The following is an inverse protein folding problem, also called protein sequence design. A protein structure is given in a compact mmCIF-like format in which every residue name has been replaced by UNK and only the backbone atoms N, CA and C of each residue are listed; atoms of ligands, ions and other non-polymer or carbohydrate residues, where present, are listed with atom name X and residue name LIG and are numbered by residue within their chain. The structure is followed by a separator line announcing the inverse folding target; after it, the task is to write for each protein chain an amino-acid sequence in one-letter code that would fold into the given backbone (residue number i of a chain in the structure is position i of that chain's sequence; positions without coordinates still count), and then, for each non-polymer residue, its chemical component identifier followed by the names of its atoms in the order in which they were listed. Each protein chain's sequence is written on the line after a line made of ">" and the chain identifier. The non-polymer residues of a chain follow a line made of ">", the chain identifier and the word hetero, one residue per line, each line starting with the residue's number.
data_IF_663760526749
#
_entry.id   IF_663760526749
#
_cell.length_a   1.000
_cell.length_b   1.000
_cell.length_c   1.000
_cell.angle_alpha   90.00
_cell.angle_beta   90.00
_cell.angle_gamma   90.00
#
_symmetry.space_group_name_H-M   'P 1'
#
loop_
_entity.id
_entity.type
_entity.pdbx_description
1 polymer ?
#
# COMPACT_ATOMS: atom_id res chain seq x y z
N UNK A 1 48.92 -45.38 15.92
CA UNK A 1 49.30 -45.51 14.17
C UNK A 1 48.99 -46.32 12.87
N UNK A 2 47.69 -46.35 12.44
CA UNK A 2 47.51 -47.02 11.23
C UNK A 2 47.11 -48.09 11.55
N UNK A 3 45.62 -48.61 11.03
CA UNK A 3 44.93 -49.71 10.42
C UNK A 3 44.99 -50.84 10.72
N UNK A 4 43.78 -51.63 11.09
CA UNK A 4 43.49 -53.09 10.05
C UNK A 4 42.41 -53.40 10.60
N UNK A 5 41.24 -53.54 9.89
CA UNK A 5 40.14 -54.90 9.12
C UNK A 5 39.37 -55.23 10.62
N UNK A 6 38.12 -55.44 9.89
CA UNK A 6 36.74 -56.87 10.24
C UNK A 6 35.62 -55.80 11.41
N UNK A 7 34.77 -56.35 11.20
CA UNK A 7 33.64 -56.87 12.09
C UNK A 7 32.52 -56.44 10.96
N UNK A 8 31.12 -57.27 10.65
CA UNK A 8 31.26 -58.71 10.88
C UNK A 8 29.73 -58.81 10.01
N UNK A 9 29.58 -59.70 9.06
CA UNK A 9 28.10 -60.36 9.15
C UNK A 9 27.41 -61.12 9.69
N UNK A 10 26.52 -61.66 9.67
CA UNK A 10 25.36 -62.19 10.49
C UNK A 10 24.42 -61.69 11.63
N UNK A 11 23.28 -62.16 12.05
CA UNK A 11 22.38 -63.05 11.31
C UNK A 11 20.79 -62.96 11.85
N UNK A 12 20.02 -62.73 10.86
CA UNK A 12 18.62 -62.99 11.21
C UNK A 12 18.63 -64.28 12.39
N UNK A 13 17.84 -64.32 13.32
CA UNK A 13 17.85 -65.20 14.10
C UNK A 13 16.05 -65.52 14.41
N UNK A 14 15.66 -66.55 14.25
CA UNK A 14 14.24 -67.24 14.10
C UNK A 14 13.56 -67.05 15.70
N UNK A 15 12.40 -66.77 15.63
CA UNK A 15 11.67 -66.80 17.05
C UNK A 15 10.23 -67.30 17.22
N UNK A 16 9.96 -68.86 16.68
CA UNK A 16 8.59 -69.55 16.67
C UNK A 16 8.06 -69.34 18.34
N UNK A 17 7.53 -69.06 18.60
CA UNK A 17 6.02 -69.30 19.64
C UNK A 17 4.68 -69.59 19.10
N UNK A 18 4.56 -71.34 19.00
CA UNK A 18 3.01 -71.64 19.12
C UNK A 18 2.18 -71.21 19.98
N UNK A 19 0.93 -70.86 19.37
CA UNK A 19 -0.67 -70.97 20.46
C UNK A 19 -1.36 -71.78 19.49
N UNK A 20 -1.96 -72.91 19.20
CA UNK A 20 -2.65 -73.95 18.92
C UNK A 20 -4.31 -73.34 18.35
N UNK A 21 -4.09 -73.03 16.49
CA UNK A 21 -5.04 -73.20 15.97
C UNK A 21 -4.94 -73.90 14.44
N UNK A 22 -4.42 -74.77 14.28
CA UNK A 22 -3.48 -75.74 13.31
C UNK A 22 -4.88 -74.96 12.19
N UNK A 23 -4.40 -74.06 11.45
CA UNK A 23 -4.20 -73.45 10.00
C UNK A 23 -2.40 -74.64 9.58
N UNK A 24 -2.55 -75.58 8.95
CA UNK A 24 -2.01 -75.79 7.72
C UNK A 24 -1.21 -74.95 7.18
N UNK A 25 -0.30 -74.30 7.16
CA UNK A 25 0.05 -73.44 6.27
C UNK A 25 0.69 -74.24 5.06
N UNK A 26 0.69 -73.80 3.92
CA UNK A 26 0.94 -74.28 2.69
C UNK A 26 2.60 -73.99 2.90
N UNK A 27 3.47 -74.86 2.40
CA UNK A 27 4.45 -74.89 2.16
C UNK A 27 4.97 -74.33 0.98
N UNK A 28 5.36 -73.31 0.30
CA UNK A 28 4.96 -72.60 -0.94
C UNK A 28 6.82 -73.90 -2.07
N UNK A 29 6.43 -73.71 -3.17
CA UNK A 29 6.60 -74.82 -4.04
C UNK A 29 8.44 -74.50 -4.08
N UNK A 30 9.48 -74.60 -4.95
CA UNK A 30 10.49 -74.09 -5.32
C UNK A 30 10.29 -72.80 -6.35
N UNK A 31 9.23 -73.39 -7.26
CA UNK A 31 9.11 -72.15 -8.12
C UNK A 31 8.26 -70.71 -7.79
N UNK A 32 7.12 -70.79 -6.63
CA UNK A 32 6.76 -69.95 -5.97
C UNK A 32 8.25 -68.87 -5.26
N UNK A 33 8.81 -69.94 -4.47
CA UNK A 33 9.96 -68.99 -4.14
C UNK A 33 10.65 -68.07 -4.62
N UNK A 34 11.21 -68.52 -5.98
CA UNK A 34 11.84 -68.04 -6.89
C UNK A 34 11.05 -67.03 -7.54
N UNK A 35 9.89 -66.96 -7.87
CA UNK A 35 8.82 -65.91 -8.24
C UNK A 35 9.00 -64.91 -7.17
N UNK A 36 8.63 -65.19 -5.81
CA UNK A 36 8.74 -63.95 -5.07
C UNK A 36 10.11 -63.20 -4.42
N UNK A 37 11.37 -64.25 -4.66
CA UNK A 37 12.56 -63.77 -4.75
C UNK A 37 12.61 -62.69 -6.36
N UNK A 38 12.46 -62.64 -7.13
CA UNK A 38 12.35 -61.89 -8.44
C UNK A 38 11.58 -60.82 -7.60
N UNK A 39 10.47 -61.14 -7.60
CA UNK A 39 9.26 -59.79 -7.02
C UNK A 39 9.92 -58.63 -6.50
N UNK A 40 10.77 -59.40 -4.77
CA UNK A 40 11.50 -58.13 -3.98
C UNK A 40 12.56 -58.05 -4.59
N UNK A 41 13.04 -58.10 -5.54
CA UNK A 41 14.34 -58.50 -6.07
C UNK A 41 14.41 -56.50 -6.53
N UNK A 42 13.09 -56.93 -7.54
CA UNK A 42 12.29 -55.53 -8.74
C UNK A 42 12.42 -54.57 -7.70
N UNK A 43 11.43 -54.99 -6.33
CA UNK A 43 11.02 -54.16 -5.36
C UNK A 43 12.52 -53.27 -4.98
N UNK A 44 13.32 -54.31 -3.96
CA UNK A 44 14.32 -53.65 -3.35
C UNK A 44 15.47 -52.94 -4.24
N UNK A 45 15.34 -52.82 -6.12
CA UNK A 45 15.94 -52.55 -6.99
C UNK A 45 15.43 -51.01 -6.76
N UNK A 46 14.20 -51.43 -6.93
CA UNK A 46 13.35 -49.87 -7.26
C UNK A 46 13.67 -48.51 -5.62
N UNK A 47 13.97 -49.19 -4.84
CA UNK A 47 14.39 -48.78 -3.61
C UNK A 47 15.72 -48.14 -3.45
N UNK A 48 16.33 -48.69 -3.91
CA UNK A 48 17.90 -48.22 -4.36
C UNK A 48 17.77 -47.32 -5.69
N UNK A 49 16.65 -46.83 -5.60
CA UNK A 49 16.38 -45.77 -6.98
C UNK A 49 15.77 -45.16 -6.06
N UNK A 50 15.35 -44.20 -4.89
CA UNK A 50 14.22 -43.81 -4.52
C UNK A 50 13.02 -43.11 -4.51
N UNK A 51 12.68 -44.72 -4.77
CA UNK A 51 11.14 -45.35 -5.53
C UNK A 51 9.95 -44.63 -4.39
N UNK A 52 10.60 -44.48 -3.21
CA UNK A 52 9.37 -43.50 -2.07
C UNK A 52 8.94 -41.88 -2.23
N UNK A 53 10.15 -41.11 -3.45
CA UNK A 53 10.21 -40.01 -3.17
C UNK A 53 9.98 -40.14 -4.92
N UNK A 54 9.86 -40.54 -5.90
CA UNK A 54 10.03 -40.98 -7.50
C UNK A 54 8.87 -41.30 -7.43
N UNK A 55 8.23 -42.77 -6.86
CA UNK A 55 7.11 -42.98 -7.47
C UNK A 55 6.30 -43.94 -6.05
N UNK A 56 5.63 -42.94 -5.36
CA UNK A 56 5.36 -43.14 -3.75
C UNK A 56 4.12 -44.05 -3.82
N UNK A 57 3.15 -44.10 -4.72
CA UNK A 57 1.63 -44.56 -5.03
C UNK A 57 2.05 -45.73 -5.00
N UNK A 58 2.77 -45.97 -6.50
CA UNK A 58 3.42 -47.61 -6.74
C UNK A 58 4.26 -48.56 -6.35
N UNK A 59 4.99 -47.28 -5.06
CA UNK A 59 5.76 -48.38 -4.38
C UNK A 59 4.69 -48.64 -3.50
N UNK A 60 3.98 -48.00 -2.97
CA UNK A 60 2.91 -48.50 -1.93
C UNK A 60 2.32 -49.81 -2.43
N UNK A 61 1.94 -49.81 -3.77
CA UNK A 61 1.06 -51.35 -4.10
C UNK A 61 1.50 -51.92 -4.62
N UNK A 62 3.18 -51.93 -4.99
CA UNK A 62 4.17 -52.93 -5.38
C UNK A 62 4.34 -53.90 -3.94
N UNK A 63 4.53 -53.52 -3.01
CA UNK A 63 4.55 -53.82 -1.60
C UNK A 63 3.24 -54.83 -1.32
N UNK A 64 2.30 -53.99 -1.42
CA UNK A 64 0.68 -54.43 -1.00
C UNK A 64 0.38 -55.99 -1.90
N UNK A 65 1.01 -56.14 -3.04
CA UNK A 65 0.33 -56.79 -3.90
C UNK A 65 1.74 -58.15 -3.31
N UNK A 66 2.86 -57.47 -3.17
CA UNK A 66 3.74 -58.63 -2.81
C UNK A 66 3.08 -59.45 -2.26
N UNK A 67 2.83 -58.64 -0.78
CA UNK A 67 2.18 -59.25 0.65
C UNK A 67 0.96 -59.91 0.28
N UNK A 68 0.28 -59.78 -0.49
CA UNK A 68 -0.94 -60.12 -0.94
C UNK A 68 -0.46 -61.75 -2.04
N UNK A 69 0.78 -61.49 -2.48
CA UNK A 69 0.89 -62.67 -3.30
C UNK A 69 1.70 -63.94 -2.25
N UNK A 70 2.34 -63.14 -0.84
CA UNK A 70 2.99 -63.88 0.01
C UNK A 70 1.87 -64.72 0.74
N UNK A 71 0.87 -63.93 1.28
CA UNK A 71 -0.01 -64.57 1.86
C UNK A 71 -0.91 -65.64 0.94
N UNK A 72 -1.34 -65.33 0.17
CA UNK A 72 -1.99 -66.39 -0.78
C UNK A 72 -1.03 -67.69 -1.25
N UNK A 73 0.05 -67.44 -1.01
CA UNK A 73 0.87 -68.71 -0.97
C UNK A 73 0.98 -69.74 -0.34
N UNK A 74 0.49 -69.23 0.95
CA UNK A 74 0.95 -69.83 2.07
C UNK A 74 -0.66 -70.19 3.00
N UNK A 75 -1.48 -70.10 1.94
CA UNK A 75 -2.64 -70.34 2.68
C UNK A 75 -3.30 -71.52 2.06
N UNK A 76 -4.27 -72.33 2.74
CA UNK A 76 -4.49 -73.72 2.28
C UNK A 76 -5.77 -73.64 1.59
N UNK A 77 -5.47 -73.27 0.14
CA UNK A 77 -6.57 -73.39 -0.99
C UNK A 77 -6.77 -74.62 -1.19
N UNK A 78 -8.02 -75.51 -1.71
CA UNK A 78 -8.75 -76.50 -2.65
C UNK A 78 -7.54 -76.74 -3.75
N UNK A 79 -7.83 -75.71 -4.36
CA UNK A 79 -7.02 -75.73 -5.96
C UNK A 79 -5.35 -74.55 -5.84
N UNK A 80 -4.66 -74.70 -5.30
CA UNK A 80 -3.38 -73.74 -5.03
C UNK A 80 -2.87 -73.20 -6.30
N UNK A 81 -1.93 -73.82 -7.71
CA UNK A 81 -1.42 -73.54 -8.97
C UNK A 81 -2.36 -72.44 -9.78
N UNK A 82 -3.05 -72.64 -9.86
CA UNK A 82 -4.28 -71.75 -10.38
C UNK A 82 -4.77 -70.50 -10.01
N UNK A 83 -4.84 -70.06 -8.34
CA UNK A 83 -5.27 -68.76 -7.72
C UNK A 83 -3.93 -68.28 -7.70
N UNK A 84 -3.06 -68.97 -6.49
CA UNK A 84 -1.88 -68.38 -6.16
C UNK A 84 -0.80 -67.69 -7.55
N UNK A 85 -0.92 -68.52 -8.76
CA UNK A 85 0.00 -67.90 -9.96
C UNK A 85 -0.88 -66.81 -10.65
N UNK A 86 -1.87 -65.85 -10.09
CA UNK A 86 -2.52 -64.99 -10.63
C UNK A 86 -2.11 -63.64 -9.59
N UNK A 87 -1.90 -64.23 -8.07
CA UNK A 87 -1.36 -63.08 -7.20
C UNK A 87 0.26 -62.62 -7.72
N UNK A 88 1.03 -63.59 -8.03
CA UNK A 88 2.35 -63.57 -8.44
C UNK A 88 2.49 -62.68 -9.89
N UNK A 89 1.46 -63.23 -10.62
CA UNK A 89 1.43 -62.36 -11.78
C UNK A 89 1.37 -60.83 -11.74
N UNK A 90 0.11 -60.49 -10.72
CA UNK A 90 -0.03 -59.22 -10.35
C UNK A 90 0.78 -58.69 -9.80
N UNK A 91 1.67 -59.03 -8.99
CA UNK A 91 2.71 -58.38 -7.91
C UNK A 91 3.67 -58.25 -9.04
N UNK A 92 4.08 -59.37 -9.68
CA UNK A 92 4.87 -58.96 -11.14
C UNK A 92 5.12 -57.65 -11.41
N UNK A 93 3.86 -57.78 -12.63
CA UNK A 93 3.50 -56.65 -12.98
C UNK A 93 3.29 -55.49 -12.28
N UNK A 94 2.94 -55.40 -10.99
CA UNK A 94 2.85 -54.19 -10.27
C UNK A 94 4.94 -53.91 -9.69
N UNK A 95 5.53 -54.55 -9.46
CA UNK A 95 6.47 -54.31 -9.43
C UNK A 95 7.82 -54.14 -10.53
N UNK A 96 7.00 -54.42 -11.85
CA UNK A 96 7.87 -54.10 -13.11
C UNK A 96 6.84 -52.86 -13.55
N UNK A 97 5.73 -52.09 -12.82
CA UNK A 97 5.48 -50.94 -12.87
C UNK A 97 5.74 -49.82 -12.08
N UNK A 98 5.90 -50.38 -11.25
CA UNK A 98 7.16 -49.53 -10.20
C UNK A 98 8.26 -49.16 -10.69
N UNK A 99 9.41 -50.37 -11.17
CA UNK A 99 10.48 -49.48 -12.04
C UNK A 99 10.50 -49.15 -13.01
N UNK A 100 9.38 -49.02 -14.06
CA UNK A 100 9.04 -48.12 -14.80
C UNK A 100 8.77 -46.73 -14.47
N UNK A 101 8.15 -46.30 -13.43
CA UNK A 101 7.53 -45.17 -13.09
C UNK A 101 8.79 -44.35 -12.27
N UNK A 102 9.23 -45.29 -11.74
CA UNK A 102 10.89 -44.85 -10.95
C UNK A 102 11.87 -44.20 -11.91
N UNK A 103 12.51 -44.97 -13.10
CA UNK A 103 13.44 -44.80 -13.41
C UNK A 103 13.49 -43.63 -13.99
N UNK A 104 12.69 -42.92 -14.76
CA UNK A 104 12.64 -41.31 -15.14
C UNK A 104 13.17 -40.49 -14.11
N UNK A 105 12.18 -40.41 -13.03
CA UNK A 105 12.63 -39.47 -11.89
C UNK A 105 13.83 -40.16 -10.98
N UNK A 106 14.30 -41.06 -11.14
CA UNK A 106 15.72 -41.18 -10.35
C UNK A 106 16.83 -40.66 -11.77
N UNK A 107 16.76 -40.92 -12.94
CA UNK A 107 17.88 -41.14 -14.08
C UNK A 107 18.01 -39.35 -13.96
N UNK A 108 16.69 -38.27 -14.14
CA UNK A 108 16.81 -37.01 -13.93
C UNK A 108 17.47 -36.65 -12.53
N UNK A 109 17.51 -37.42 -11.33
CA UNK A 109 18.23 -36.85 -10.39
C UNK A 109 19.39 -37.16 -10.73
N UNK A 110 19.91 -37.94 -11.15
CA UNK A 110 21.74 -38.57 -11.63
C UNK A 110 21.97 -37.68 -12.62
N UNK A 111 21.64 -36.93 -13.31
CA UNK A 111 21.99 -35.84 -14.23
C UNK A 111 22.27 -34.59 -12.86
N UNK A 112 23.41 -34.76 -12.70
CA UNK A 112 24.37 -33.11 -12.21
C UNK A 112 24.44 -32.02 -13.50
N UNK A 113 23.44 -30.95 -12.55
CA UNK A 113 23.70 -30.38 -13.88
C UNK A 113 25.17 -29.81 -15.05
N UNK A 114 24.86 -29.91 -15.93
CA UNK A 114 26.27 -29.44 -17.07
C UNK A 114 26.32 -27.32 -15.74
N UNK A 115 27.36 -27.24 -15.85
CA UNK A 115 27.71 -26.20 -16.05
C UNK A 115 26.98 -25.54 -16.68
N UNK A 116 25.54 -24.19 -16.33
CA UNK A 116 24.95 -24.19 -17.27
C UNK A 116 26.04 -23.34 -18.52
N UNK A 117 25.40 -23.11 -19.85
CA UNK A 117 25.64 -23.08 -21.02
C UNK A 117 26.43 -21.00 -19.98
N UNK A 118 26.89 -20.35 -20.45
CA UNK A 118 27.15 -18.96 -20.03
C UNK A 118 25.58 -18.56 -20.32
N UNK A 119 25.19 -17.83 -19.02
CA UNK A 119 23.54 -17.05 -19.26
C UNK A 119 23.92 -16.34 -20.67
N UNK A 120 22.95 -16.27 -21.14
CA UNK A 120 22.88 -14.92 -22.30
C UNK A 120 22.70 -14.41 -20.88
N UNK A 121 23.99 -13.10 -20.83
CA UNK A 121 23.53 -12.23 -19.82
C UNK A 121 22.10 -11.65 -19.38
N UNK A 122 21.83 -12.37 -18.26
CA UNK A 122 20.27 -11.53 -18.20
C UNK A 122 20.89 -10.70 -17.59
N UNK A 123 20.95 -9.67 -18.57
CA UNK A 123 20.97 -8.14 -17.70
C UNK A 123 19.85 -7.86 -16.50
N UNK A 124 19.97 -7.99 -15.51
CA UNK A 124 18.83 -7.95 -14.50
C UNK A 124 18.47 -6.84 -15.12
N UNK A 125 16.79 -7.08 -15.39
CA UNK A 125 15.87 -6.09 -15.80
C UNK A 125 16.32 -4.76 -14.89
N UNK A 126 16.22 -3.50 -15.61
CA UNK A 126 16.87 -2.17 -15.45
C UNK A 126 16.29 -2.05 -14.34
N UNK A 127 16.30 -1.48 -13.50
CA UNK A 127 16.05 -1.21 -12.03
C UNK A 127 15.04 -0.45 -11.95
N UNK A 128 13.44 -0.70 -11.74
CA UNK A 128 12.36 0.01 -11.90
C UNK A 128 12.34 1.11 -12.03
N UNK A 129 11.95 1.58 -12.70
CA UNK A 129 12.00 3.38 -12.49
C UNK A 129 11.29 3.95 -11.74
N UNK A 130 11.98 4.96 -11.36
CA UNK A 130 11.53 5.30 -9.59
C UNK A 130 10.24 6.40 -10.03
N UNK A 131 8.77 6.28 -8.93
CA UNK A 131 7.83 6.76 -9.50
C UNK A 131 8.19 8.34 -9.42
N UNK A 132 7.17 9.17 -10.13
CA UNK A 132 7.50 10.19 -9.74
C UNK A 132 5.93 11.08 -9.28
N UNK A 133 5.67 11.87 -8.67
CA UNK A 133 4.68 12.56 -8.20
C UNK A 133 4.33 13.81 -8.47
N UNK A 134 3.34 14.32 -8.66
CA UNK A 134 3.19 15.79 -8.88
C UNK A 134 1.83 15.84 -8.12
N UNK A 135 1.54 17.24 -6.79
CA UNK A 135 0.32 17.69 -6.39
C UNK A 135 0.31 19.05 -6.01
N UNK A 136 -1.15 19.99 -6.86
CA UNK A 136 -0.97 20.98 -6.92
C UNK A 136 -2.45 21.52 -6.26
N UNK A 137 -2.36 22.66 -6.10
CA UNK A 137 -3.74 23.20 -5.25
C UNK A 137 -3.91 24.61 -6.34
N UNK A 138 -5.38 24.43 -6.45
CA UNK A 138 -6.19 25.64 -7.55
C UNK A 138 -7.28 26.00 -6.82
N UNK A 139 -7.52 27.29 -6.08
CA UNK A 139 -6.37 28.28 -5.68
C UNK A 139 -5.57 27.84 -5.07
N UNK A 140 -4.32 27.89 -5.01
CA UNK A 140 -3.13 28.22 -4.16
C UNK A 140 -3.02 28.36 -3.09
N UNK A 141 -3.95 29.14 -2.48
CA UNK A 141 -4.49 29.45 -1.06
C UNK A 141 -6.34 29.86 -0.92
N UNK A 142 -6.80 29.55 0.08
CA UNK A 142 -8.26 29.83 0.40
C UNK A 142 -8.25 30.68 1.46
N UNK A 143 -9.37 31.46 1.67
CA UNK A 143 -10.24 32.19 2.75
C UNK A 143 -10.76 31.01 3.86
N UNK A 144 -10.76 31.34 4.77
CA UNK A 144 -11.30 30.00 5.58
C UNK A 144 -13.32 30.12 5.11
N UNK A 145 -13.55 28.56 4.98
CA UNK A 145 -14.62 28.20 4.65
C UNK A 145 -14.61 27.76 3.00
N UNK A 146 -13.60 28.62 2.36
CA UNK A 146 -13.49 28.17 0.72
C UNK A 146 -12.52 26.82 0.63
N UNK A 147 -13.20 26.43 -0.34
CA UNK A 147 -12.39 25.04 -0.96
C UNK A 147 -11.25 25.57 -2.11
N UNK A 148 -10.43 24.34 -2.44
CA UNK A 148 -9.48 24.69 -3.21
C UNK A 148 -9.43 22.96 -4.21
N UNK A 149 -9.09 22.95 -5.17
CA UNK A 149 -8.74 21.91 -6.03
C UNK A 149 -7.52 21.25 -5.58
N UNK A 150 -7.05 20.10 -5.27
CA UNK A 150 -6.58 19.22 -5.96
C UNK A 150 -6.33 18.74 -7.41
N UNK A 151 -5.21 18.75 -7.58
CA UNK A 151 -4.81 18.17 -8.65
C UNK A 151 -3.33 17.27 -8.78
N UNK A 152 -3.55 16.15 -9.37
CA UNK A 152 -2.30 15.30 -9.10
C UNK A 152 -2.32 14.59 -10.60
N UNK A 153 -0.45 14.43 -10.51
CA UNK A 153 -0.46 13.33 -11.82
C UNK A 153 0.75 12.32 -11.09
N UNK A 154 1.13 11.23 -11.58
CA UNK A 154 2.28 10.47 -11.13
C UNK A 154 2.90 9.73 -12.65
N UNK A 155 4.61 9.30 -12.65
CA UNK A 155 4.67 8.50 -13.60
C UNK A 155 5.52 7.19 -12.44
N UNK A 156 5.49 6.48 -13.83
CA UNK A 156 6.32 5.09 -13.08
C UNK A 156 5.62 4.28 -11.79
N UNK A 157 4.17 5.21 -11.37
CA UNK A 157 3.83 4.46 -10.54
C UNK A 157 2.55 3.46 -11.05
N UNK A 158 2.23 2.76 -9.55
CA UNK A 158 1.64 1.28 -9.65
C UNK A 158 0.13 1.73 -8.78
N UNK A 159 0.43 2.48 -7.73
CA UNK A 159 -0.01 3.02 -6.93
C UNK A 159 -0.25 4.56 -6.23
N UNK A 160 -1.22 5.08 -5.81
CA UNK A 160 -1.13 6.56 -5.49
C UNK A 160 -1.95 6.77 -4.03
N UNK A 161 -1.74 7.48 -2.93
CA UNK A 161 -2.12 7.87 -1.74
C UNK A 161 -2.02 8.82 -1.15
N UNK A 162 -3.22 9.90 -1.04
CA UNK A 162 -3.08 11.31 -0.49
C UNK A 162 -3.11 11.53 1.05
N UNK A 163 -2.72 11.67 2.00
CA UNK A 163 -2.77 11.86 3.29
C UNK A 163 -3.82 12.59 3.83
N UNK A 164 -4.27 13.14 4.79
CA UNK A 164 -5.34 14.35 5.67
C UNK A 164 -6.65 13.10 5.14
N UNK A 165 -6.82 11.88 5.44
CA UNK A 165 -7.70 11.48 5.30
C UNK A 165 -8.50 11.04 4.07
N UNK A 166 -7.95 11.42 2.82
CA UNK A 166 -8.03 11.07 1.58
C UNK A 166 -7.69 9.72 0.87
N UNK A 167 -6.97 8.89 1.26
CA UNK A 167 -6.48 7.61 1.23
C UNK A 167 -6.26 7.44 -0.09
N UNK A 168 -6.22 6.55 -0.73
CA UNK A 168 -5.90 5.82 -2.04
C UNK A 168 -6.81 6.37 -3.06
N UNK A 169 -6.22 7.05 -4.03
CA UNK A 169 -6.85 7.58 -5.21
C UNK A 169 -5.88 6.99 -6.76
N UNK A 170 -6.36 7.64 -7.72
CA UNK A 170 -6.06 6.90 -9.06
C UNK A 170 -4.78 7.56 -8.88
N UNK A 171 -3.68 7.46 -10.25
CA UNK A 171 -2.90 7.71 -10.56
C UNK A 171 -2.03 8.94 -11.41
N UNK A 172 -3.50 9.62 -11.97
CA UNK A 172 -3.78 11.15 -11.72
C UNK A 172 -5.46 11.28 -11.39
N UNK A 173 -5.77 12.79 -11.06
CA UNK A 173 -7.18 12.94 -10.62
C UNK A 173 -6.93 14.39 -10.35
N UNK A 174 -8.35 14.83 -9.56
CA UNK A 174 -8.97 15.77 -9.21
C UNK A 174 -9.57 15.71 -7.64
N UNK A 175 -9.37 16.64 -6.90
CA UNK A 175 -10.02 16.64 -5.48
C UNK A 175 -10.41 17.83 -4.94
N UNK A 176 -11.86 18.18 -4.87
CA UNK A 176 -11.91 19.57 -3.98
C UNK A 176 -11.68 18.95 -2.17
N UNK A 177 -11.14 20.00 -1.86
CA UNK A 177 -10.95 19.93 0.00
C UNK A 177 -11.32 21.43 0.28
N UNK A 178 -11.49 21.60 1.70
CA UNK A 178 -12.21 22.42 2.13
C UNK A 178 -11.39 22.50 3.54
N UNK A 179 -10.22 23.16 3.68
CA UNK A 179 -9.14 23.06 4.91
C UNK A 179 -9.93 24.11 5.56
N UNK A 180 -9.89 23.92 7.30
CA UNK A 180 -10.40 24.57 8.02
C UNK A 180 -9.38 25.52 8.64
N UNK A 181 -8.23 25.24 8.61
CA UNK A 181 -6.64 25.50 9.05
C UNK A 181 -5.58 25.35 7.87
N UNK A 182 -4.53 26.08 7.95
CA UNK A 182 -3.62 26.02 6.89
C UNK A 182 -2.85 24.52 6.85
N UNK A 183 -3.17 23.62 6.06
CA UNK A 183 -2.78 22.19 6.06
C UNK A 183 -1.88 21.92 4.51
N UNK A 184 -1.25 20.51 5.14
CA UNK A 184 -0.10 20.15 3.91
C UNK A 184 -0.77 18.96 3.12
N UNK A 185 -1.30 18.72 2.16
CA UNK A 185 -1.62 17.68 1.38
C UNK A 185 0.28 17.07 0.49
N UNK A 186 0.24 14.93 1.02
CA UNK A 186 1.17 14.34 0.76
C UNK A 186 0.99 13.30 0.19
N UNK A 187 0.84 13.89 -1.61
CA UNK A 187 0.79 12.59 -2.42
C UNK A 187 2.45 11.84 -2.34
N UNK A 188 1.59 9.97 -2.45
CA UNK A 188 2.40 9.41 -2.19
C UNK A 188 2.35 8.35 -3.30
N UNK A 189 3.35 8.40 -4.17
CA UNK A 189 3.00 7.37 -5.24
C UNK A 189 4.35 6.34 -5.16
N UNK A 190 3.95 5.31 -5.55
CA UNK A 190 4.52 3.73 -5.00
C UNK A 190 4.60 2.96 -6.55
N UNK A 191 5.98 2.00 -6.91
CA UNK A 191 6.24 0.95 -7.28
C UNK A 191 6.82 0.05 -6.78
N UNK A 192 7.82 -0.69 -7.78
CA UNK A 192 8.38 -1.65 -6.86
C UNK A 192 9.92 -1.35 -7.33
N UNK A 193 10.04 0.13 -7.50
CA UNK A 193 11.26 0.92 -7.62
C UNK A 193 11.43 1.81 -6.35
N UNK A 194 10.34 1.85 -5.51
CA UNK A 194 10.58 2.26 -3.97
C UNK A 194 9.02 3.50 -4.20
N UNK A 195 8.95 4.40 -3.19
CA UNK A 195 7.84 5.36 -2.94
C UNK A 195 8.88 6.94 -3.51
N UNK A 196 7.50 7.91 -4.09
CA UNK A 196 8.04 9.16 -4.28
C UNK A 196 6.59 9.99 -3.97
N UNK A 197 7.33 11.08 -3.08
CA UNK A 197 6.39 12.11 -2.78
C UNK A 197 6.11 13.26 -3.51
N UNK A 198 4.93 13.91 -3.45
CA UNK A 198 5.24 15.48 -3.72
C UNK A 198 4.17 15.96 -2.97
N UNK A 199 4.29 17.40 -2.19
CA UNK A 199 3.58 17.78 -1.21
C UNK A 199 3.18 18.99 -2.28
N UNK A 200 2.01 19.82 -1.22
CA UNK A 200 1.18 21.23 -1.75
C UNK A 200 1.25 21.81 -0.43
N UNK A 201 1.36 22.83 0.13
CA UNK A 201 0.41 23.24 1.06
C UNK A 201 -0.41 24.35 0.64
N UNK A 202 -1.33 24.27 1.30
CA UNK A 202 -2.95 24.96 1.46
C UNK A 202 -2.91 26.20 2.23
N UNK A 203 -2.46 27.31 2.59
CA UNK A 203 -2.66 28.35 3.43
C UNK A 203 -4.41 28.22 3.55
N UNK A 204 -4.42 28.57 4.52
CA UNK A 204 -6.35 28.97 5.18
C UNK A 204 -5.73 30.72 5.55
N UNK A 205 -6.75 31.64 4.58
CA UNK A 205 -6.24 32.63 5.36
C UNK A 205 -7.91 33.31 5.72
N UNK A 206 -7.45 34.26 6.90
CA UNK A 206 -8.70 34.86 7.55
C UNK A 206 -8.85 36.03 7.83
N UNK A 207 -10.34 36.52 7.50
CA UNK A 207 -10.52 38.27 7.47
C UNK A 207 -11.47 38.08 8.15
N UNK A 208 -10.99 39.69 8.94
CA UNK A 208 -12.56 40.41 9.99
C UNK A 208 -12.95 41.42 9.71
N UNK A 209 -14.30 42.17 9.41
CA UNK A 209 -14.72 43.10 8.93
C UNK A 209 -14.85 44.17 9.56
N UNK A 210 -14.68 45.30 9.49
CA UNK A 210 -14.89 46.29 10.71
C UNK A 210 -15.64 47.70 10.31
N UNK A 211 -16.91 47.37 10.65
CA UNK A 211 -17.82 48.56 10.15
C UNK A 211 -17.47 49.93 11.16
N UNK A 212 -16.26 50.80 10.79
CA UNK A 212 -16.05 51.89 11.70
C UNK A 212 -16.92 52.64 10.94
N UNK A 213 -17.63 53.60 11.77
CA UNK A 213 -18.77 54.74 11.72
C UNK A 213 -17.75 56.22 10.87
N UNK A 214 -16.59 56.27 9.73
CA UNK A 214 -16.08 57.64 9.47
C UNK A 214 -17.52 58.94 9.36
N UNK A 215 -17.11 59.94 9.82
CA UNK A 215 -17.88 61.01 9.23
C UNK A 215 -17.74 61.58 7.97
N UNK A 216 -18.56 62.34 7.47
CA UNK A 216 -18.67 62.51 5.91
C UNK A 216 -17.40 63.20 5.69
N UNK A 217 -16.87 62.36 4.44
CA UNK A 217 -15.78 63.14 3.91
C UNK A 217 -14.35 63.09 5.14
N UNK A 218 -14.77 62.48 6.07
CA UNK A 218 -13.61 62.53 7.03
C UNK A 218 -12.71 60.81 7.37
N UNK A 219 -11.53 60.99 7.78
CA UNK A 219 -10.53 59.49 7.75
C UNK A 219 -10.68 59.36 9.53
N UNK A 220 -10.82 60.64 10.08
CA UNK A 220 -10.52 60.37 11.41
C UNK A 220 -11.55 59.20 12.54
N UNK A 221 -10.95 58.42 13.09
CA UNK A 221 -11.64 57.39 14.11
C UNK A 221 -12.20 57.90 14.95
N UNK A 222 -13.26 58.01 15.58
CA UNK A 222 -14.06 58.69 16.32
C UNK A 222 -14.02 57.32 17.19
N UNK A 223 -13.94 58.42 18.76
CA UNK A 223 -13.90 57.45 20.08
C UNK A 223 -14.81 56.24 20.32
N UNK A 224 -16.18 56.61 19.76
CA UNK A 224 -17.16 55.79 19.56
C UNK A 224 -16.92 54.47 19.03
N UNK A 225 -16.06 54.36 18.13
CA UNK A 225 -15.48 53.23 16.93
C UNK A 225 -14.14 52.33 17.35
N UNK A 226 -14.05 52.73 18.60
CA UNK A 226 -12.39 51.88 19.33
C UNK A 226 -12.92 50.57 19.50
N UNK A 227 -14.41 50.18 20.54
CA UNK A 227 -14.69 48.78 20.35
C UNK A 227 -14.70 48.00 19.12
N UNK A 228 -14.90 48.86 17.83
CA UNK A 228 -14.93 48.07 16.94
C UNK A 228 -13.27 47.64 16.50
N UNK A 229 -12.63 48.50 16.61
CA UNK A 229 -10.99 48.59 16.37
C UNK A 229 -10.36 47.45 17.32
N UNK A 230 -10.60 47.40 18.29
CA UNK A 230 -10.54 46.04 19.22
C UNK A 230 -10.24 44.88 18.54
N UNK A 231 -11.60 44.16 17.82
CA UNK A 231 -11.50 43.57 16.79
C UNK A 231 -10.50 43.37 15.93
N UNK A 232 -9.93 44.24 15.63
CA UNK A 232 -8.45 44.51 14.30
C UNK A 232 -7.14 44.14 15.36
N UNK A 233 -7.50 44.59 16.24
CA UNK A 233 -6.25 44.60 17.21
C UNK A 233 -5.74 42.64 17.85
N UNK A 234 -7.27 41.92 18.27
CA UNK A 234 -7.57 40.70 18.38
C UNK A 234 -7.25 39.81 17.20
N UNK A 235 -7.35 40.33 16.16
CA UNK A 235 -7.38 39.48 14.79
C UNK A 235 -5.78 39.48 14.85
N UNK A 236 -4.65 40.53 14.66
CA UNK A 236 -3.38 40.58 14.44
C UNK A 236 -3.17 39.94 15.75
N UNK A 237 -3.48 40.26 17.06
CA UNK A 237 -2.65 39.41 17.89
C UNK A 237 -2.56 37.51 18.00
N UNK A 238 -3.82 37.55 17.12
CA UNK A 238 -4.27 35.76 16.82
C UNK A 238 -3.31 35.91 15.68
N UNK A 239 -2.86 36.12 14.85
CA UNK A 239 -1.99 36.26 13.50
C UNK A 239 -0.68 36.60 13.89
N UNK A 240 -0.18 36.66 14.36
CA UNK A 240 1.18 37.75 14.63
C UNK A 240 2.52 37.41 13.72
N UNK A 241 2.48 36.50 12.90
CA UNK A 241 3.76 35.94 12.24
C UNK A 241 3.28 36.64 10.51
N UNK A 242 2.08 36.78 10.35
CA UNK A 242 0.89 36.22 9.08
C UNK A 242 1.28 38.29 8.60
N UNK A 243 1.06 38.17 7.87
CA UNK A 243 0.81 39.87 6.88
C UNK A 243 -0.26 40.46 6.74
N UNK A 244 -0.50 41.32 7.09
CA UNK A 244 -2.49 41.90 7.22
C UNK A 244 -2.13 43.06 5.86
N UNK A 245 -3.15 42.80 5.14
CA UNK A 245 -3.29 44.27 4.52
C UNK A 245 -4.92 45.08 5.29
N UNK A 246 -5.04 45.81 5.26
CA UNK A 246 -6.23 46.71 5.61
C UNK A 246 -6.65 47.60 4.01
N UNK A 247 -8.36 47.13 4.32
CA UNK A 247 -8.64 47.20 2.78
C UNK A 247 -10.08 47.94 3.11
N UNK A 248 -9.88 49.48 2.72
CA UNK A 248 -10.89 50.29 2.88
C UNK A 248 -12.06 50.14 1.47
N UNK A 249 -13.32 50.42 2.26
CA UNK A 249 -14.27 50.22 0.88
C UNK A 249 -15.72 51.83 0.95
N UNK A 250 -15.73 52.08 0.47
CA UNK A 250 -17.17 53.01 0.08
C UNK A 250 -18.26 52.15 -0.46
N UNK A 251 -19.42 53.55 -0.21
CA UNK A 251 -20.76 53.04 -1.14
C UNK A 251 -20.70 53.59 -2.68
N UNK A 252 -21.56 53.23 -3.20
CA UNK A 252 -21.13 54.24 -4.74
C UNK A 252 -22.06 55.62 -4.85
N UNK A 253 -21.76 55.95 -3.83
CA UNK A 253 -21.89 57.58 -3.65
C UNK A 253 -21.11 58.59 -4.51
N UNK A 254 -21.30 59.23 -5.19
CA UNK A 254 -19.64 60.08 -5.43
C UNK A 254 -19.20 59.40 -6.75
N UNK A 255 -17.96 59.99 -7.03
CA UNK A 255 -17.16 59.56 -8.27
C UNK A 255 -16.12 58.87 -7.85
N UNK A 256 -15.99 57.65 -8.72
CA UNK A 256 -15.11 56.85 -8.46
C UNK A 256 -13.53 56.82 -7.95
N UNK A 257 -13.14 57.92 -8.37
CA UNK A 257 -11.81 58.43 -8.30
C UNK A 257 -11.57 58.85 -6.69
N UNK A 258 -12.74 59.60 -6.23
CA UNK A 258 -13.22 60.37 -4.85
C UNK A 258 -13.10 59.24 -4.11
N UNK A 259 -13.94 58.01 -4.48
CA UNK A 259 -14.30 57.32 -3.87
C UNK A 259 -13.00 56.24 -3.39
N UNK A 260 -11.86 56.45 -4.57
CA UNK A 260 -10.74 54.98 -4.65
C UNK A 260 -10.08 56.03 -3.22
N UNK A 261 -9.86 57.03 -3.21
CA UNK A 261 -8.93 57.95 -2.95
C UNK A 261 -9.73 57.91 -0.82
N UNK A 262 -10.88 58.16 -1.43
CA UNK A 262 -11.60 58.50 0.26
C UNK A 262 -11.40 56.50 0.98
N UNK A 263 -11.51 55.81 0.57
CA UNK A 263 -11.23 54.27 0.98
C UNK A 263 -9.55 54.08 1.08
N UNK A 264 -8.94 54.97 0.64
CA UNK A 264 -7.68 54.65 0.76
C UNK A 264 -7.16 55.78 2.45
N UNK A 265 -7.31 56.58 2.51
CA UNK A 265 -7.44 57.43 3.94
C UNK A 265 -7.94 57.16 4.38
N UNK A 266 -9.29 55.79 4.60
CA UNK A 266 -9.60 55.31 5.56
C UNK A 266 -8.98 54.07 5.66
N UNK A 267 -8.09 53.29 4.90
CA UNK A 267 -7.41 52.02 5.44
C UNK A 267 -6.22 52.50 6.02
N UNK A 268 -5.19 53.40 5.52
CA UNK A 268 -4.60 54.43 6.26
C UNK A 268 -4.90 54.97 8.14
N UNK A 269 -5.79 55.33 7.83
CA UNK A 269 -6.35 55.99 9.58
C UNK A 269 -6.54 54.29 10.50
N UNK A 270 -6.86 53.30 9.78
CA UNK A 270 -7.19 51.88 10.54
C UNK A 270 -5.55 51.68 10.77
N UNK A 271 -4.92 51.38 9.35
CA UNK A 271 -3.21 51.08 9.74
C UNK A 271 -2.78 51.94 10.84
N UNK A 272 -2.78 52.94 10.76
CA UNK A 272 -1.87 53.75 11.80
C UNK A 272 -2.37 53.29 13.26
N UNK A 273 -3.32 53.13 13.11
CA UNK A 273 -3.96 53.06 14.48
C UNK A 273 -3.53 51.49 15.01
N UNK A 274 -3.27 50.87 14.39
CA UNK A 274 -2.89 49.83 14.69
C UNK A 274 -1.23 49.11 14.82
N UNK A 275 -0.78 50.08 14.37
CA UNK A 275 0.98 50.37 14.58
C UNK A 275 0.73 51.20 15.63
N UNK A 276 0.44 52.26 16.29
CA UNK A 276 0.02 52.55 17.20
C UNK A 276 -0.14 51.94 18.49
N UNK A 277 -0.49 50.84 18.65
CA UNK A 277 -1.14 49.29 19.21
C UNK A 277 -0.17 48.53 20.15
N UNK A 278 1.10 48.56 18.85
CA UNK A 278 2.12 48.06 19.00
C UNK A 278 2.08 46.31 18.56
N UNK A 279 0.97 46.04 18.37
CA UNK A 279 0.92 44.54 17.88
C UNK A 279 0.94 44.30 16.36
N UNK A 280 1.72 45.12 15.63
CA UNK A 280 1.78 44.77 14.46
C UNK A 280 3.28 45.64 13.90
N UNK A 281 4.27 45.18 13.36
CA UNK A 281 5.15 46.00 12.70
C UNK A 281 4.87 46.75 11.51
N UNK A 282 5.27 47.69 10.81
CA UNK A 282 5.12 48.26 9.94
C UNK A 282 5.54 47.59 8.54
N UNK A 283 6.23 46.45 8.23
CA UNK A 283 6.44 45.81 7.16
C UNK A 283 5.38 44.55 7.06
N UNK A 284 5.03 44.37 7.68
CA UNK A 284 3.25 43.39 8.52
C UNK A 284 2.14 43.66 7.83
N UNK A 285 2.00 45.01 7.35
CA UNK A 285 1.26 45.86 7.44
C UNK A 285 0.94 46.63 6.05
N UNK A 286 -0.15 46.44 5.17
CA UNK A 286 -0.10 47.34 3.96
C UNK A 286 -1.84 48.05 4.32
N UNK A 287 -1.71 48.65 3.71
CA UNK A 287 -3.44 49.86 3.73
C UNK A 287 -3.61 50.20 2.00
N UNK A 288 -4.75 49.58 1.24
CA UNK A 288 -5.36 49.53 0.64
C UNK A 288 -6.78 50.31 0.11
N UNK A 289 -6.89 51.20 -1.00
CA UNK A 289 -8.37 51.49 -1.04
C UNK A 289 -9.00 51.03 -2.24
N UNK A 290 -10.52 50.43 -1.99
CA UNK A 290 -11.19 49.86 -2.90
C UNK A 290 -12.28 50.26 -3.74
N UNK A 291 -12.49 51.93 -3.15
CA UNK A 291 -13.51 52.41 -3.41
C UNK A 291 -14.83 51.90 -3.34
N UNK A 292 -15.53 51.86 -4.12
CA UNK A 292 -17.06 51.15 -4.63
C UNK A 292 -16.76 49.88 -5.33
N UNK A 293 -15.46 49.72 -4.99
CA UNK A 293 -15.31 47.79 -5.55
C UNK A 293 -15.86 46.77 -4.24
N UNK A 294 -16.43 45.45 -4.80
CA UNK A 294 -16.66 44.54 -3.79
C UNK A 294 -17.98 44.49 -3.14
N UNK A 295 -19.23 45.65 -3.35
CA UNK A 295 -20.13 45.70 -2.60
C UNK A 295 -20.56 44.18 -1.88
N UNK A 296 -20.92 44.30 -0.72
CA UNK A 296 -21.19 43.44 0.26
C UNK A 296 -23.08 42.95 0.68
N UNK A 297 -23.94 44.92 0.68
CA UNK A 297 -24.99 44.65 0.43
C UNK A 297 -25.83 45.35 -0.67
N UNK A 298 -26.97 46.14 -1.22
CA UNK A 298 -27.28 46.95 -2.08
C UNK A 298 -27.20 48.27 -2.13
N UNK A 299 -26.24 48.33 -2.49
CA UNK A 299 -25.93 50.54 -2.65
C UNK A 299 -27.06 51.15 -3.18
N UNK A 300 -28.15 50.53 -3.60
CA UNK A 300 -29.36 51.69 -3.83
C UNK A 300 -30.26 51.97 -2.18
N UNK A 301 -30.37 50.69 -1.17
CA UNK A 301 -30.42 51.33 -0.12
C UNK A 301 -29.80 51.92 0.67
N UNK A 302 -30.35 53.06 1.92
CA UNK A 302 -29.75 53.60 2.82
C UNK A 302 -28.60 52.39 3.74
N UNK A 303 -29.31 51.14 4.04
CA UNK A 303 -28.73 50.47 4.95
C UNK A 303 -27.76 49.78 3.78
N UNK A 304 -27.87 49.49 2.75
CA UNK A 304 -27.04 48.29 1.99
C UNK A 304 -26.07 49.57 1.87
N UNK A 305 -25.73 50.61 1.60
CA UNK A 305 -24.81 51.66 1.80
C UNK A 305 -24.02 51.24 3.13
N UNK A 306 -24.88 51.64 4.26
CA UNK A 306 -24.18 51.66 5.49
C UNK A 306 -23.01 50.19 5.75
N UNK A 307 -23.84 49.33 5.18
CA UNK A 307 -23.21 47.85 4.98
C UNK A 307 -21.65 47.98 4.16
N UNK A 308 -22.18 48.58 3.22
CA UNK A 308 -20.40 48.83 2.39
C UNK A 308 -19.25 49.81 2.65
N UNK A 309 -20.21 50.82 3.30
CA UNK A 309 -18.81 51.52 4.19
C UNK A 309 -18.38 50.99 5.38
N UNK A 310 -16.86 50.03 4.96
CA UNK A 310 -16.49 49.58 5.81
C UNK A 310 -15.03 49.19 5.61
N UNK A 311 -14.36 48.78 6.53
CA UNK A 311 -12.57 48.35 6.40
C UNK A 311 -12.43 46.70 6.58
N UNK A 312 -12.31 46.02 5.80
CA UNK A 312 -11.67 44.86 6.03
C UNK A 312 -10.30 44.36 6.48
N UNK A 313 -10.10 44.05 7.22
CA UNK A 313 -8.37 43.55 7.75
C UNK A 313 -8.27 41.83 7.33
N UNK A 314 -7.22 41.45 6.41
CA UNK A 314 -7.13 40.03 5.83
C UNK A 314 -5.95 39.91 6.12
N UNK A 315 -5.67 38.49 6.43
CA UNK A 315 -4.27 37.92 6.12
C UNK A 315 -3.70 38.24 4.28
N UNK A 316 -2.57 38.48 4.03
CA UNK A 316 -2.23 38.30 2.79
C UNK A 316 -1.16 36.90 2.95
N UNK A 317 -1.36 36.18 1.44
CA UNK A 317 -0.41 35.21 1.07
C UNK A 317 1.18 36.26 0.47
N UNK A 318 1.94 35.42 1.23
CA UNK A 318 3.66 35.61 0.73
C UNK A 318 3.79 35.33 -0.86
#
# INVERSE_FOLDING_TARGET
>A
MRNQRLFLCMTVLLAVVLAAGCSRNRQMTKAEKDQMETISAKIAKAEKMDAKECAPVEYAYALAERDDALHEATEPWEDPPKYVGKHFASANKAADDLLAKTTPCWEAKQVKAAPPPPMPVVVPPPPPMAPAATILADPKYVYEGKCTTLTWSTQNATSAEIDQGIGGVGLSGTKEVCPKETMKYTITATNPGGPAKAVVEVPVFHRTTLYINFAFNKADIRKADIPELQKAVDFVKRYPDTKVAVVGYTDSTGPEEYNQKLSERRANAVKKYLLDSGHVKADQITAEGRGEADPIADNKTKEGRAKNRRVEIQERGQ
#
